data_IF_199405197346
#
_entry.id   IF_199405197346
#
_cell.length_a   1.000
_cell.length_b   1.000
_cell.length_c   1.000
_cell.angle_alpha   90.00
_cell.angle_beta   90.00
_cell.angle_gamma   90.00
#
_symmetry.space_group_name_H-M   'P 1'
#
loop_
_entity.id
_entity.type
_entity.pdbx_description
1 polymer ?
#
# COMPACT_ATOMS: atom_id res chain seq x y z
N UNK A 1 23.29 -4.07 5.37
CA UNK A 1 24.34 -5.04 4.56
C UNK A 1 25.67 -4.18 3.66
N UNK A 2 24.83 -2.94 2.77
CA UNK A 2 26.03 -2.17 2.40
C UNK A 2 27.30 -1.60 3.24
N UNK A 3 26.94 -1.11 4.51
CA UNK A 3 27.81 -0.39 5.04
C UNK A 3 29.02 -1.42 5.78
N UNK A 4 28.45 -3.01 6.01
CA UNK A 4 28.82 -4.32 6.31
C UNK A 4 30.40 -4.42 5.40
N UNK A 5 29.89 -4.80 4.38
CA UNK A 5 30.47 -5.09 2.99
C UNK A 5 31.69 -4.25 2.81
N UNK A 6 31.67 -2.76 2.68
CA UNK A 6 32.33 -1.44 2.76
C UNK A 6 33.34 -1.78 4.05
N UNK A 7 32.75 -1.82 5.69
CA UNK A 7 33.67 -1.68 6.82
C UNK A 7 35.04 -2.97 6.85
N UNK A 8 34.37 -4.44 5.74
CA UNK A 8 34.61 -5.38 5.89
C UNK A 8 35.99 -5.44 4.57
N UNK A 9 35.42 -5.09 3.73
CA UNK A 9 36.60 -4.85 2.82
C UNK A 9 37.60 -3.95 3.12
N UNK A 10 37.04 -2.74 2.96
CA UNK A 10 38.38 -1.80 4.01
C UNK A 10 39.16 -2.36 4.98
N UNK A 11 39.19 -3.41 5.49
CA UNK A 11 40.12 -3.64 7.11
C UNK A 11 39.80 -3.39 7.88
N UNK A 12 38.83 -2.44 8.20
CA UNK A 12 38.74 -1.46 8.92
C UNK A 12 38.36 -2.42 10.43
N UNK A 13 39.38 -1.78 11.67
CA UNK A 13 39.12 -2.46 12.79
C UNK A 13 38.22 -1.49 13.85
N UNK A 14 38.12 -0.57 13.61
CA UNK A 14 37.57 0.31 14.54
C UNK A 14 36.32 0.01 15.09
N UNK A 15 35.88 0.55 15.96
CA UNK A 15 34.24 -0.09 16.83
C UNK A 15 33.36 0.92 16.59
N UNK A 16 31.83 0.25 15.76
CA UNK A 16 30.90 0.24 15.39
C UNK A 16 29.94 0.46 16.11
N UNK A 17 28.98 2.03 15.87
CA UNK A 17 28.02 2.14 16.53
C UNK A 17 26.89 2.02 15.42
N UNK A 18 25.46 1.23 16.06
CA UNK A 18 24.40 1.51 15.69
C UNK A 18 23.47 2.65 15.65
N UNK A 19 23.27 3.84 14.77
CA UNK A 19 21.87 4.63 15.00
C UNK A 19 21.00 3.83 14.05
N UNK A 20 19.55 3.37 14.83
CA UNK A 20 18.30 2.86 14.54
C UNK A 20 17.14 4.16 14.56
N UNK A 21 16.52 4.57 13.48
CA UNK A 21 15.49 5.53 13.47
C UNK A 21 14.80 5.11 12.83
N UNK A 22 13.30 5.49 12.70
CA UNK A 22 12.44 5.39 11.56
C UNK A 22 11.84 6.58 11.17
N UNK A 23 12.30 7.96 11.68
CA UNK A 23 11.87 9.17 11.04
C UNK A 23 13.12 9.62 10.83
N UNK A 24 13.41 10.88 9.93
CA UNK A 24 13.77 12.16 9.38
C UNK A 24 14.03 13.45 10.48
N UNK A 25 12.97 13.05 11.46
CA UNK A 25 12.60 14.60 12.01
C UNK A 25 13.69 14.69 13.05
N UNK A 26 14.56 16.35 12.98
CA UNK A 26 15.43 16.33 14.29
C UNK A 26 15.29 15.89 15.55
N UNK A 27 14.27 15.40 16.23
CA UNK A 27 13.93 15.19 17.39
C UNK A 27 14.36 14.15 17.17
N UNK A 28 13.58 12.77 16.57
CA UNK A 28 14.35 11.38 16.35
C UNK A 28 15.56 11.30 16.35
N UNK A 29 16.14 12.05 15.53
CA UNK A 29 17.76 11.98 15.00
C UNK A 29 18.10 12.49 16.14
N UNK A 30 18.40 13.63 16.54
CA UNK A 30 19.39 13.78 18.42
C UNK A 30 19.05 12.34 19.23
N UNK A 31 17.64 12.13 19.45
CA UNK A 31 17.25 10.66 20.63
C UNK A 31 17.98 9.89 19.97
N UNK A 32 17.91 9.29 18.53
CA UNK A 32 18.70 7.97 18.22
C UNK A 32 20.32 8.30 18.40
N UNK A 33 21.01 9.48 18.04
CA UNK A 33 22.17 9.39 18.58
C UNK A 33 22.82 9.30 20.03
N UNK A 34 21.74 9.27 20.84
CA UNK A 34 21.82 9.62 22.54
C UNK A 34 21.38 7.69 22.70
N UNK A 35 20.75 7.17 21.90
CA UNK A 35 20.84 5.90 22.13
C UNK A 35 21.38 4.51 20.70
N UNK A 36 22.36 4.95 20.75
CA UNK A 36 23.25 4.22 19.77
C UNK A 36 23.54 3.02 20.79
N UNK A 37 23.80 1.73 19.80
CA UNK A 37 24.19 0.72 20.07
C UNK A 37 25.20 0.11 19.37
N UNK A 38 26.19 -0.76 20.08
CA UNK A 38 27.20 -1.86 19.46
C UNK A 38 26.59 -2.38 18.32
N UNK A 39 27.46 -2.13 17.31
CA UNK A 39 27.64 -2.53 16.08
C UNK A 39 27.28 -4.26 16.26
N UNK A 40 27.74 -5.20 17.12
CA UNK A 40 27.90 -6.40 17.12
C UNK A 40 26.27 -6.37 17.78
N UNK A 41 25.47 -6.21 18.40
CA UNK A 41 24.04 -6.56 18.40
C UNK A 41 23.43 -6.63 17.29
N UNK A 42 24.00 -6.64 16.23
CA UNK A 42 23.49 -6.47 14.96
C UNK A 42 24.01 -7.57 14.05
N UNK A 43 24.75 -8.52 14.09
CA UNK A 43 25.33 -9.59 13.70
C UNK A 43 24.45 -10.44 13.15
N UNK A 44 23.67 -10.76 14.13
CA UNK A 44 22.60 -12.11 13.39
C UNK A 44 21.99 -11.59 12.26
N UNK A 45 21.84 -10.08 12.55
CA UNK A 45 20.86 -9.40 11.12
C UNK A 45 21.66 -9.08 9.89
N UNK A 46 22.97 -9.05 9.95
CA UNK A 46 23.81 -8.85 9.07
C UNK A 46 24.30 -10.23 8.06
N UNK A 47 24.57 -11.32 9.41
CA UNK A 47 24.37 -12.37 8.47
C UNK A 47 23.03 -13.31 7.83
N UNK A 48 21.70 -12.56 8.30
CA UNK A 48 20.58 -12.85 7.63
C UNK A 48 20.88 -12.12 6.52
N UNK A 49 20.84 -10.88 6.34
CA UNK A 49 21.05 -10.17 4.89
C UNK A 49 21.90 -11.36 4.01
N UNK A 50 22.64 -11.46 4.36
CA UNK A 50 24.69 -12.04 3.56
C UNK A 50 23.53 -13.22 3.12
N UNK A 51 23.11 -14.13 4.04
CA UNK A 51 22.43 -15.01 3.72
C UNK A 51 21.70 -15.30 2.40
N UNK A 52 20.42 -14.13 2.47
CA UNK A 52 19.67 -13.89 1.49
C UNK A 52 20.21 -13.35 0.23
N UNK A 53 21.07 -12.08 0.39
CA UNK A 53 21.77 -12.24 -0.93
C UNK A 53 23.03 -12.88 -2.26
N UNK A 54 23.13 -13.88 -1.15
CA UNK A 54 23.92 -14.76 -1.27
C UNK A 54 22.83 -15.77 -2.19
N UNK A 55 21.76 -16.75 -1.18
CA UNK A 55 20.85 -17.22 -2.18
C UNK A 55 20.04 -16.57 -3.43
N UNK A 56 20.04 -15.61 -3.66
CA UNK A 56 19.03 -15.11 -4.34
C UNK A 56 20.29 -15.04 -5.73
N UNK A 57 21.76 -14.25 -5.17
CA UNK A 57 22.36 -14.68 -6.80
C UNK A 57 22.53 -16.16 -7.03
N UNK A 58 23.03 -16.87 -6.16
CA UNK A 58 23.69 -18.39 -6.73
C UNK A 58 22.00 -19.09 -7.61
N UNK A 59 21.03 -18.70 -6.67
CA UNK A 59 19.86 -19.30 -7.54
C UNK A 59 19.25 -18.49 -9.08
N UNK A 60 19.22 -17.32 -8.92
CA UNK A 60 19.00 -16.51 -10.07
C UNK A 60 19.78 -16.76 -11.06
N UNK A 61 21.28 -16.28 -10.96
CA UNK A 61 22.33 -16.36 -11.93
C UNK A 61 22.16 -18.04 -12.22
N UNK A 62 22.49 -19.08 -11.78
CA UNK A 62 22.37 -20.41 -12.28
C UNK A 62 20.84 -20.87 -13.24
N UNK A 63 19.86 -20.31 -12.12
CA UNK A 63 18.08 -20.72 -13.12
C UNK A 63 18.39 -19.96 -14.57
N UNK A 64 18.35 -18.65 -14.25
CA UNK A 64 18.82 -17.98 -15.61
C UNK A 64 19.52 -18.95 -16.90
N UNK A 65 20.67 -18.90 -16.81
CA UNK A 65 21.58 -19.46 -17.39
C UNK A 65 21.47 -20.98 -17.78
N UNK A 66 20.65 -21.60 -16.87
CA UNK A 66 19.85 -22.88 -17.47
C UNK A 66 19.00 -22.90 -18.48
N UNK A 67 18.21 -22.06 -17.92
CA UNK A 67 16.65 -21.85 -18.92
C UNK A 67 16.98 -20.91 -20.08
N UNK A 68 17.96 -19.94 -20.09
CA UNK A 68 18.36 -19.53 -21.55
C UNK A 68 19.47 -20.43 -22.32
N UNK A 69 19.79 -20.90 -21.69
CA UNK A 69 20.57 -22.49 -22.49
C UNK A 69 19.53 -23.18 -23.03
N UNK A 70 18.61 -23.66 -22.45
CA UNK A 70 17.83 -24.69 -22.75
C UNK A 70 16.90 -24.17 -23.39
N UNK A 71 16.41 -23.05 -23.78
CA UNK A 71 14.93 -22.39 -24.97
C UNK A 71 16.14 -21.48 -25.66
N UNK A 72 17.35 -21.05 -25.84
CA UNK A 72 17.95 -20.42 -26.52
C UNK A 72 17.93 -19.06 -26.83
N UNK A 73 17.15 -18.12 -25.77
CA UNK A 73 16.84 -17.17 -25.47
C UNK A 73 16.95 -16.64 -24.25
N UNK A 74 17.20 -15.48 -23.71
CA UNK A 74 17.60 -14.83 -21.84
C UNK A 74 16.29 -14.89 -21.61
N UNK A 75 16.58 -16.18 -20.16
CA UNK A 75 15.06 -16.04 -19.55
C UNK A 75 15.87 -15.89 -18.28
N UNK A 76 15.38 -14.61 -18.05
CA UNK A 76 15.84 -13.88 -16.31
C UNK A 76 14.97 -14.77 -15.00
N UNK A 77 15.38 -15.34 -14.10
CA UNK A 77 14.66 -16.10 -12.80
C UNK A 77 14.93 -15.02 -11.99
N UNK A 78 14.20 -15.18 -11.15
CA UNK A 78 14.44 -14.18 -10.01
C UNK A 78 13.42 -14.23 -8.80
N UNK A 79 14.14 -14.14 -7.47
CA UNK A 79 12.76 -14.41 -6.41
C UNK A 79 11.53 -13.68 -6.44
N UNK A 80 11.48 -12.45 -7.28
CA UNK A 80 10.29 -12.00 -7.27
C UNK A 80 9.72 -12.06 -8.57
N UNK A 81 10.22 -11.55 -9.79
CA UNK A 81 9.64 -11.75 -11.06
C UNK A 81 9.41 -12.95 -10.75
N UNK A 82 9.98 -13.74 -11.14
CA UNK A 82 9.82 -15.05 -11.55
C UNK A 82 7.82 -16.20 -10.98
N UNK A 83 8.09 -15.57 -9.23
CA UNK A 83 6.63 -16.10 -8.56
C UNK A 83 5.48 -14.82 -9.07
N UNK A 84 6.21 -13.58 -9.50
CA UNK A 84 5.07 -12.67 -9.86
C UNK A 84 4.20 -13.27 -11.12
N UNK A 85 5.36 -13.52 -12.20
CA UNK A 85 5.00 -13.97 -13.33
C UNK A 85 3.84 -15.10 -13.68
N UNK A 86 4.35 -15.81 -12.91
CA UNK A 86 3.74 -17.70 -12.27
C UNK A 86 2.32 -17.09 -11.93
N UNK A 87 2.08 -16.02 -11.18
CA UNK A 87 0.50 -15.89 -10.39
C UNK A 87 -0.52 -15.22 -11.53
N UNK A 88 0.32 -14.42 -12.93
CA UNK A 88 -0.10 -13.46 -13.46
C UNK A 88 -0.73 -14.55 -14.94
N UNK A 89 0.08 -15.83 -15.01
CA UNK A 89 0.12 -17.08 -15.87
C UNK A 89 -0.76 -17.99 -15.36
N UNK A 90 -1.12 -18.15 -14.19
CA UNK A 90 -1.98 -19.22 -13.45
C UNK A 90 -2.91 -18.39 -13.85
N UNK A 91 -3.77 -17.10 -13.25
CA UNK A 91 -4.41 -16.37 -13.17
C UNK A 91 -4.97 -16.02 -14.90
N UNK A 92 -4.28 -15.54 -15.96
CA UNK A 92 -4.91 -15.78 -17.47
C UNK A 92 -5.31 -17.03 -18.20
N UNK A 93 -4.83 -18.27 -17.26
CA UNK A 93 -4.91 -19.94 -17.12
C UNK A 93 -6.35 -20.37 -17.05
N UNK A 94 -7.11 -19.21 -15.75
CA UNK A 94 -8.15 -19.60 -14.96
C UNK A 94 -8.62 -18.85 -15.98
N UNK A 95 -8.47 -17.85 -16.47
CA UNK A 95 -9.41 -16.55 -17.30
C UNK A 95 -10.11 -18.02 -18.49
N UNK A 96 -8.77 -18.23 -19.13
CA UNK A 96 -9.29 -18.44 -20.34
C UNK A 96 -10.16 -19.87 -20.39
N UNK A 97 -9.75 -21.03 -18.98
CA UNK A 97 -10.64 -21.91 -18.92
C UNK A 97 -11.88 -21.77 -17.98
N UNK A 98 -12.26 -20.80 -17.60
CA UNK A 98 -13.40 -20.00 -17.20
C UNK A 98 -15.11 -20.75 -17.82
N UNK A 99 -15.56 -21.35 -17.32
CA UNK A 99 -16.72 -21.57 -17.91
C UNK A 99 -17.95 -21.08 -17.10
N UNK A 100 -19.05 -19.75 -17.66
CA UNK A 100 -19.86 -19.69 -17.11
C UNK A 100 -21.09 -20.61 -16.52
N UNK A 101 -21.33 -20.39 -15.55
CA UNK A 101 -22.36 -20.68 -14.69
C UNK A 101 -23.76 -19.98 -14.94
N UNK A 102 -24.80 -20.30 -15.49
CA UNK A 102 -26.01 -19.43 -15.40
C UNK A 102 -26.73 -19.95 -13.66
N UNK A 103 -27.22 -18.55 -12.95
CA UNK A 103 -27.82 -18.60 -12.19
C UNK A 103 -29.28 -17.58 -12.41
N UNK A 104 -30.23 -17.93 -11.74
CA UNK A 104 -31.38 -17.47 -12.11
C UNK A 104 -32.07 -16.36 -10.23
N UNK A 105 -32.69 -15.25 -10.52
CA UNK A 105 -33.33 -15.15 -9.02
C UNK A 105 -34.55 -14.10 -9.68
N UNK A 106 -35.51 -14.42 -8.56
CA UNK A 106 -36.99 -13.61 -9.03
C UNK A 106 -36.73 -12.38 -8.49
N UNK A 107 -37.44 -11.26 -9.21
CA UNK A 107 -37.21 -9.96 -8.77
C UNK A 107 -38.44 -9.60 -8.48
N UNK A 108 -38.88 -8.94 -7.66
CA UNK A 108 -40.16 -8.28 -7.52
C UNK A 108 -40.37 -6.61 -7.90
N UNK A 109 -40.91 -6.22 -8.39
CA UNK A 109 -40.77 -4.64 -8.93
C UNK A 109 -42.28 -3.85 -8.28
N UNK A 110 -42.26 -3.19 -7.41
CA UNK A 110 -42.88 -2.29 -6.68
C UNK A 110 -43.06 -1.07 -7.00
N UNK A 111 -44.00 -0.06 -7.23
CA UNK A 111 -43.74 0.90 -7.89
C UNK A 111 -42.46 2.07 -7.20
N UNK A 112 -42.04 2.07 -6.09
CA UNK A 112 -41.29 2.32 -5.14
C UNK A 112 -39.87 2.17 -5.48
N UNK A 113 -40.18 1.01 -4.84
CA UNK A 113 -39.10 0.02 -4.92
C UNK A 113 -38.83 -1.35 -5.12
N UNK A 114 -37.65 -2.21 -5.28
CA UNK A 114 -37.42 -3.25 -5.82
C UNK A 114 -36.80 -4.38 -4.73
N UNK A 115 -37.41 -5.71 -4.79
CA UNK A 115 -37.16 -6.88 -3.57
C UNK A 115 -36.49 -7.78 -4.69
N UNK A 116 -35.21 -8.61 -4.89
CA UNK A 116 -34.85 -9.21 -5.07
C UNK A 116 -34.34 -10.59 -4.15
N UNK A 117 -34.67 -11.96 -4.81
CA UNK A 117 -34.93 -13.09 -4.19
C UNK A 117 -33.32 -13.67 -4.70
N UNK A 118 -32.95 -14.58 -3.72
CA UNK A 118 -31.97 -15.17 -3.27
C UNK A 118 -31.68 -15.90 -4.93
N UNK A 119 -29.87 -16.70 -5.11
CA UNK A 119 -29.77 -16.85 -6.09
C UNK A 119 -30.29 -18.55 -6.50
N UNK A 120 -30.50 -19.36 -7.62
CA UNK A 120 -30.80 -20.32 -7.73
C UNK A 120 -30.03 -20.68 -8.89
N UNK A 121 -29.57 -22.07 -8.80
CA UNK A 121 -29.48 -22.77 -9.49
C UNK A 121 -30.01 -23.60 -10.75
N UNK A 122 -31.83 -23.65 -10.35
CA UNK A 122 -32.21 -24.14 -11.56
C UNK A 122 -33.42 -23.17 -12.28
N UNK A 123 -33.27 -23.19 -13.37
CA UNK A 123 -34.32 -22.11 -13.46
C UNK A 123 -35.77 -22.60 -13.35
N UNK A 124 -36.07 -23.50 -13.23
CA UNK A 124 -37.55 -24.01 -13.58
C UNK A 124 -37.74 -23.82 -11.35
N UNK A 125 -37.26 -23.44 -10.59
CA UNK A 125 -36.98 -23.74 -9.13
C UNK A 125 -37.66 -21.74 -9.01
N UNK A 126 -37.11 -20.26 -9.95
CA UNK A 126 -37.27 -19.45 -9.74
C UNK A 126 -38.39 -19.31 -10.94
N UNK A 127 -38.94 -19.89 -11.64
CA UNK A 127 -40.30 -19.82 -12.31
C UNK A 127 -41.58 -20.23 -11.29
N UNK A 128 -41.49 -20.92 -10.81
CA UNK A 128 -42.06 -21.35 -9.81
C UNK A 128 -42.15 -20.26 -8.73
N UNK A 129 -41.26 -20.06 -8.02
CA UNK A 129 -41.15 -18.68 -7.41
C UNK A 129 -42.31 -17.74 -7.87
N UNK A 130 -41.80 -17.16 -8.79
CA UNK A 130 -42.33 -16.24 -9.75
C UNK A 130 -43.92 -16.36 -9.96
N UNK A 131 -43.99 -18.02 -10.33
CA UNK A 131 -45.68 -17.99 -10.39
C UNK A 131 -46.12 -17.78 -9.07
N UNK A 132 -46.06 -18.32 -7.71
CA UNK A 132 -46.13 -18.50 -7.15
C UNK A 132 -46.63 -16.44 -6.31
N UNK A 133 -45.53 -16.07 -6.59
CA UNK A 133 -45.76 -14.22 -6.21
C UNK A 133 -46.60 -14.07 -6.78
N UNK A 134 -46.95 -14.15 -8.24
CA UNK A 134 -48.07 -13.76 -9.07
C UNK A 134 -49.00 -13.74 -8.56
N UNK A 135 -49.46 -15.06 -8.38
CA UNK A 135 -51.02 -15.61 -7.67
C UNK A 135 -51.13 -15.29 -6.52
N UNK A 136 -50.49 -14.97 -5.70
CA UNK A 136 -50.16 -14.20 -3.77
C UNK A 136 -51.02 -12.90 -4.61
N UNK A 137 -50.68 -12.03 -5.40
CA UNK A 137 -50.81 -10.80 -5.58
C UNK A 137 -50.48 -9.70 -4.87
N UNK A 138 -49.95 -10.09 -3.66
CA UNK A 138 -49.28 -9.04 -2.51
C UNK A 138 -48.77 -9.66 -1.53
N UNK A 139 -47.46 -9.06 -1.66
CA UNK A 139 -45.93 -9.30 -0.24
C UNK A 139 -46.14 -8.45 0.91
N UNK A 140 -46.19 -9.40 2.14
CA UNK A 140 -45.95 -8.83 3.08
C UNK A 140 -44.74 -8.74 4.15
N UNK A 141 -44.47 -7.33 4.45
CA UNK A 141 -42.93 -6.87 5.37
C UNK A 141 -43.27 -7.72 6.54
N UNK A 142 -41.92 -8.51 6.79
CA UNK A 142 -42.12 -9.50 7.76
C UNK A 142 -40.88 -9.14 8.66
N UNK A 143 -40.48 -8.18 8.46
CA UNK A 143 -39.09 -7.84 9.03
C UNK A 143 -38.34 -6.20 8.40
N UNK A 144 -37.97 -5.51 9.37
CA UNK A 144 -37.34 -3.88 8.64
C UNK A 144 -36.14 -3.97 10.00
N UNK A 145 -35.32 -4.05 9.09
CA UNK A 145 -33.72 -3.76 10.04
C UNK A 145 -33.19 -2.37 9.49
N UNK A 146 -32.80 -1.17 10.76
CA UNK A 146 -32.08 -0.30 10.32
C UNK A 146 -30.33 -0.42 10.82
N UNK A 147 -29.28 -0.67 10.19
CA UNK A 147 -28.50 -0.46 10.78
C UNK A 147 -27.43 0.53 10.74
N UNK A 148 -26.91 1.00 11.65
CA UNK A 148 -25.99 2.37 11.58
C UNK A 148 -24.73 1.92 11.03
N UNK A 149 -24.15 2.03 9.78
CA UNK A 149 -22.46 1.91 9.02
C UNK A 149 -21.69 3.01 9.65
N UNK A 150 -20.56 2.99 10.26
CA UNK A 150 -19.93 3.85 10.59
C UNK A 150 -18.32 3.37 9.52
N UNK A 151 -18.28 4.65 8.63
CA UNK A 151 -17.31 4.24 7.96
C UNK A 151 -15.96 5.24 8.18
N UNK A 152 -14.44 4.04 8.61
CA UNK A 152 -13.72 5.38 8.86
C UNK A 152 -12.80 5.65 7.47
N UNK A 153 -12.46 6.88 7.97
CA UNK A 153 -11.75 7.79 7.07
C UNK A 153 -10.19 6.57 6.42
N UNK A 154 -10.13 7.08 4.90
CA UNK A 154 -9.16 6.31 4.27
C UNK A 154 -7.90 6.37 5.03
N UNK A 155 -7.12 5.24 5.17
CA UNK A 155 -5.58 5.02 6.14
C UNK A 155 -4.63 5.77 5.22
N UNK A 156 -3.46 6.51 5.52
CA UNK A 156 -2.64 6.69 4.86
C UNK A 156 -2.17 5.89 4.21
N UNK A 157 -1.31 7.09 3.25
CA UNK A 157 -0.30 5.70 1.71
C UNK A 157 0.86 5.35 2.09
N UNK A 158 0.79 4.33 1.58
CA UNK A 158 2.05 3.43 1.57
C UNK A 158 2.42 3.94 0.19
N UNK A 159 3.75 3.40 -0.17
CA UNK A 159 3.74 2.88 -1.54
C UNK A 159 2.60 2.08 -2.35
N UNK A 160 2.43 0.99 -2.56
CA UNK A 160 1.47 -0.11 -3.36
C UNK A 160 0.24 0.79 -3.45
N UNK A 161 -0.51 1.08 -1.82
CA UNK A 161 -1.53 2.02 -2.09
C UNK A 161 -1.73 3.55 -3.02
N UNK A 162 -0.61 4.23 -2.52
CA UNK A 162 0.16 5.25 -3.71
C UNK A 162 -0.32 5.24 -5.26
N UNK A 163 0.38 4.47 -4.95
CA UNK A 163 0.56 4.07 -6.44
C UNK A 163 -1.08 3.58 -7.06
N UNK A 164 -2.07 2.88 -6.95
CA UNK A 164 -3.14 1.93 -7.09
C UNK A 164 -3.94 3.56 -6.91
N UNK A 165 -3.95 4.52 -6.31
CA UNK A 165 -4.90 5.43 -6.02
C UNK A 165 -4.49 6.50 -7.18
N UNK A 166 -3.11 6.64 -7.50
CA UNK A 166 -2.47 7.63 -8.70
C UNK A 166 -2.90 6.85 -9.88
N UNK A 167 -2.69 5.61 -9.94
CA UNK A 167 -3.26 4.94 -11.39
C UNK A 167 -4.90 4.87 -11.40
N UNK A 168 -5.72 4.87 -10.49
CA UNK A 168 -6.77 5.10 -10.81
C UNK A 168 -7.40 6.71 -11.10
N UNK A 169 -7.16 7.66 -10.11
CA UNK A 169 -7.26 8.88 -10.63
C UNK A 169 -6.59 9.61 -11.59
N UNK A 170 -5.30 9.38 -12.33
CA UNK A 170 -4.01 10.11 -13.03
C UNK A 170 -3.96 9.00 -14.01
N UNK A 171 -3.72 8.12 -14.07
CA UNK A 171 -3.44 7.13 -14.99
C UNK A 171 -2.11 6.38 -14.90
N UNK A 172 -1.01 7.09 -13.58
CA UNK A 172 -0.04 6.85 -13.97
C UNK A 172 0.34 5.25 -13.50
N UNK A 173 1.24 4.96 -13.85
CA UNK A 173 2.28 3.69 -13.73
C UNK A 173 2.68 3.97 -12.43
N UNK A 174 2.75 2.56 -11.96
CA UNK A 174 3.35 2.39 -10.95
C UNK A 174 5.17 3.05 -10.39
N UNK A 175 5.42 3.09 -12.06
CA UNK A 175 7.15 3.35 -11.81
C UNK A 175 6.96 5.04 -11.68
N UNK A 176 6.24 5.92 -12.89
CA UNK A 176 5.88 6.85 -12.61
C UNK A 176 5.37 7.22 -11.69
N UNK A 177 4.50 6.58 -10.64
CA UNK A 177 4.13 7.30 -9.26
C UNK A 177 5.68 7.35 -8.35
N UNK A 178 6.47 6.27 -8.45
CA UNK A 178 7.65 6.12 -7.37
C UNK A 178 8.09 7.13 -8.06
N UNK A 179 8.80 7.01 -9.30
CA UNK A 179 10.08 8.22 -10.04
C UNK A 179 9.25 9.55 -9.24
N UNK A 180 7.99 10.01 -9.54
CA UNK A 180 7.64 11.18 -8.64
C UNK A 180 7.74 11.52 -7.30
N UNK A 181 7.00 10.59 -6.89
CA UNK A 181 7.21 10.49 -5.42
C UNK A 181 8.84 10.58 -4.50
N UNK A 182 9.69 9.75 -5.69
CA UNK A 182 11.20 10.04 -5.07
C UNK A 182 11.53 11.70 -5.52
N UNK A 183 11.21 11.92 -6.52
CA UNK A 183 11.52 13.24 -6.51
C UNK A 183 11.00 14.44 -5.39
N UNK A 184 10.20 14.13 -5.54
CA UNK A 184 9.11 14.94 -3.93
C UNK A 184 10.15 14.80 -2.85
N UNK A 185 10.37 13.76 -2.33
CA UNK A 185 11.53 13.34 -1.05
C UNK A 185 12.55 13.86 -1.30
N UNK A 186 13.32 13.83 -2.65
CA UNK A 186 14.72 14.40 -2.28
C UNK A 186 14.31 15.73 -2.49
N UNK A 187 13.16 16.61 -2.84
CA UNK A 187 13.17 18.39 -2.32
C UNK A 187 12.85 18.31 -0.89
N UNK A 188 12.20 17.36 -0.24
CA UNK A 188 11.83 16.82 0.85
C UNK A 188 10.53 17.99 0.90
N UNK A 189 9.69 17.85 0.04
CA UNK A 189 8.50 17.79 0.16
C UNK A 189 7.30 16.64 1.11
N UNK A 190 7.78 15.58 0.86
CA UNK A 190 7.18 14.44 1.27
C UNK A 190 8.20 13.51 1.61
N UNK A 191 7.84 12.33 2.65
CA UNK A 191 8.42 11.35 3.71
C UNK A 191 8.48 10.25 2.67
N UNK A 192 9.65 9.79 3.32
CA UNK A 192 10.24 8.18 2.21
C UNK A 192 9.14 7.64 1.48
N UNK A 193 9.10 7.45 0.32
CA UNK A 193 8.61 6.80 -0.52
C UNK A 193 8.10 5.10 -0.72
N UNK A 194 9.45 4.82 -0.01
CA UNK A 194 9.39 3.13 -0.34
C UNK A 194 9.19 2.67 1.20
N UNK A 195 7.84 2.70 1.50
CA UNK A 195 6.98 2.36 2.90
C UNK A 195 6.36 1.13 2.66
N UNK A 196 6.19 0.23 3.40
CA UNK A 196 5.28 -0.39 3.40
C UNK A 196 3.98 -0.10 4.84
N UNK A 197 4.13 0.93 5.92
CA UNK A 197 3.90 1.55 6.38
C UNK A 197 2.51 2.19 6.09
N UNK A 198 1.13 2.08 7.00
CA UNK A 198 0.25 3.06 6.32
C UNK A 198 0.02 3.52 7.97
N UNK A 199 1.10 3.98 8.53
CA UNK A 199 1.04 4.20 9.66
C UNK A 199 1.79 5.41 10.33
N UNK A 200 1.94 6.56 11.16
CA UNK A 200 2.45 6.84 11.95
C UNK A 200 3.37 6.60 13.15
N UNK A 201 4.61 7.28 13.45
CA UNK A 201 5.32 7.16 14.56
C UNK A 201 4.67 7.43 15.94
N UNK A 202 4.99 7.86 17.30
CA UNK A 202 4.56 8.73 18.43
C UNK A 202 4.74 9.63 18.14
N UNK A 203 6.40 10.39 18.46
CA UNK A 203 7.22 11.22 17.75
C UNK A 203 6.15 12.21 16.75
N UNK A 204 6.09 11.89 15.67
CA UNK A 204 4.99 12.89 14.51
C UNK A 204 3.89 13.43 15.00
N UNK A 205 3.36 12.57 16.33
CA UNK A 205 1.71 13.13 16.92
C UNK A 205 1.82 14.26 17.17
N UNK A 206 2.33 14.79 17.86
CA UNK A 206 2.33 16.82 18.61
C UNK A 206 2.75 17.21 17.13
N UNK A 207 2.97 17.20 16.46
CA UNK A 207 3.19 18.22 14.64
C UNK A 207 2.29 17.85 13.81
N UNK A 208 1.29 16.65 14.23
CA UNK A 208 -0.07 16.62 13.17
C UNK A 208 -0.88 17.75 13.10
N UNK A 209 -1.03 18.59 14.17
CA UNK A 209 -2.12 19.47 13.67
C UNK A 209 -1.45 20.85 13.57
N UNK A 210 -0.08 20.70 13.65
CA UNK A 210 0.46 22.16 12.50
C UNK A 210 0.72 21.88 10.73
N UNK A 211 0.85 20.35 11.18
CA UNK A 211 1.24 20.08 9.46
C UNK A 211 -0.16 19.79 8.84
N UNK A 212 -1.05 19.42 9.56
CA UNK A 212 -2.46 19.87 8.66
C UNK A 212 -2.99 21.26 8.38
N UNK A 213 -2.56 21.93 9.50
CA UNK A 213 -2.98 23.45 9.29
C UNK A 213 -2.58 23.96 7.85
N UNK A 214 -0.59 23.67 7.97
CA UNK A 214 -0.11 24.22 6.88
C UNK A 214 -0.96 23.20 5.49
N UNK A 215 -0.82 22.01 5.41
CA UNK A 215 -1.45 21.78 3.75
C UNK A 215 -2.55 22.39 3.75
N UNK A 216 -3.46 22.34 5.21
CA UNK A 216 -4.63 23.39 4.49
C UNK A 216 -4.55 24.84 3.77
N UNK A 217 -3.73 25.11 4.04
CA UNK A 217 -3.10 26.92 3.66
C UNK A 217 -2.54 26.70 2.41
N UNK A 218 -1.54 25.61 2.33
CA UNK A 218 -1.35 25.46 1.04
C UNK A 218 -2.13 24.79 -0.20
N UNK A 219 -2.65 24.04 -0.17
CA UNK A 219 -3.60 23.84 -1.17
C UNK A 219 -5.17 24.15 -1.02
N UNK A 220 -5.63 25.42 -0.18
CA UNK A 220 -6.67 25.76 0.16
C UNK A 220 -7.59 24.85 0.59
N UNK A 221 -7.48 23.89 0.92
CA UNK A 221 -8.31 22.90 1.56
C UNK A 221 -9.21 23.23 2.62
N UNK A 222 -10.47 23.89 2.36
CA UNK A 222 -11.54 24.25 3.35
C UNK A 222 -12.41 23.04 3.72
N UNK A 223 -11.76 22.48 5.19
CA UNK A 223 -13.16 21.61 5.65
C UNK A 223 -14.36 22.56 5.62
N UNK A 224 -15.46 21.24 5.02
CA UNK A 224 -17.00 21.73 5.53
C UNK A 224 -17.31 22.16 6.72
N UNK A 225 -16.63 21.42 7.81
CA UNK A 225 -16.87 21.59 9.02
C UNK A 225 -15.39 21.51 9.81
N UNK A 226 -15.22 22.30 10.94
CA UNK A 226 -13.67 22.37 11.72
C UNK A 226 -13.98 21.15 12.41
N UNK A 227 -13.46 20.22 12.36
CA UNK A 227 -12.89 19.33 13.42
C UNK A 227 -11.53 18.81 13.65
N UNK A 228 -11.29 19.11 14.99
CA UNK A 228 -10.26 18.56 16.05
C UNK A 228 -9.28 17.21 15.20
N UNK A 229 -7.89 17.56 15.23
CA UNK A 229 -7.15 16.58 14.12
C UNK A 229 -7.19 15.99 14.85
N UNK A 230 -7.76 14.31 14.32
CA UNK A 230 -7.91 13.18 15.10
C UNK A 230 -6.45 12.55 14.62
N UNK A 231 -5.38 12.23 15.49
CA UNK A 231 -4.08 11.50 15.00
C UNK A 231 -4.28 10.43 15.65
N UNK A 232 -4.98 10.18 16.41
CA UNK A 232 -4.99 8.44 17.42
C UNK A 232 -5.35 7.38 16.21
N UNK A 233 -5.70 7.62 15.24
CA UNK A 233 -6.49 6.80 14.15
C UNK A 233 -5.14 6.39 13.18
N UNK A 234 -4.27 7.63 13.29
CA UNK A 234 -2.91 7.08 12.08
C UNK A 234 -1.56 6.46 12.74
N UNK A 235 -1.91 6.96 14.11
CA UNK A 235 -0.69 6.65 15.06
C UNK A 235 -0.64 4.94 15.51
N UNK A 236 0.48 4.51 15.01
CA UNK A 236 0.37 3.26 15.79
C UNK A 236 2.00 2.84 15.35
N UNK A 237 3.41 3.39 16.35
CA UNK A 237 4.68 2.93 16.33
C UNK A 237 5.21 1.18 15.85
N UNK A 238 4.08 0.50 16.39
CA UNK A 238 3.54 -1.11 16.60
C UNK A 238 4.34 -1.68 15.11
N UNK A 239 3.37 -0.84 14.29
CA UNK A 239 2.91 -0.73 12.68
C UNK A 239 3.96 -0.49 11.88
N UNK A 240 4.65 0.68 12.37
CA UNK A 240 6.05 0.94 11.48
C UNK A 240 7.24 0.38 11.61
N UNK A 241 7.68 -0.42 10.75
CA UNK A 241 9.04 -0.92 10.46
C UNK A 241 10.15 -0.32 10.42
N UNK A 242 11.20 -0.07 9.16
CA UNK A 242 11.66 0.70 9.25
C UNK A 242 11.19 2.33 8.70
N UNK A 243 10.51 2.48 7.68
CA UNK A 243 9.31 3.85 7.64
C UNK A 243 8.04 4.09 8.17
N UNK A 244 7.76 5.38 8.15
CA UNK A 244 6.33 5.65 7.85
C UNK A 244 6.00 5.77 7.02
N UNK A 245 4.21 6.02 6.87
CA UNK A 245 3.29 6.39 6.03
C UNK A 245 3.98 7.38 4.87
N UNK A 246 3.58 7.69 4.18
CA UNK A 246 4.19 8.86 2.89
C UNK A 246 2.97 10.13 3.89
N UNK A 247 3.40 10.94 4.06
CA UNK A 247 2.69 12.37 4.19
C UNK A 247 3.79 13.68 3.53
N UNK A 248 2.95 14.72 3.61
CA UNK A 248 3.51 16.11 3.46
C UNK A 248 4.43 16.56 4.66
N UNK A 249 5.44 16.85 4.10
CA UNK A 249 6.34 17.33 5.72
C UNK A 249 6.07 18.86 5.37
N UNK A 250 6.41 19.41 6.51
CA UNK A 250 6.26 20.91 6.94
C UNK A 250 7.17 21.87 5.96
N UNK A 251 7.88 21.50 5.17
CA UNK A 251 8.93 22.22 3.66
C UNK A 251 7.92 22.24 2.89
N UNK A 252 6.81 21.59 2.67
CA UNK A 252 5.81 21.34 1.14
C UNK A 252 4.93 22.72 1.75
N UNK A 253 4.76 23.43 3.07
CA UNK A 253 4.20 24.15 3.28
C UNK A 253 4.41 26.03 2.16
N UNK A 254 5.67 25.89 2.38
CA UNK A 254 6.37 27.05 1.67
C UNK A 254 7.05 27.01 0.47
N UNK A 255 6.30 26.12 -0.40
CA UNK A 255 7.37 25.74 -1.65
C UNK A 255 6.30 26.02 -2.50
N UNK A 256 6.73 26.39 -3.46
CA UNK A 256 5.90 26.96 -4.95
C UNK A 256 5.43 25.85 -5.69
N UNK A 257 4.32 25.16 -5.36
CA UNK A 257 3.98 23.49 -6.17
C UNK A 257 3.84 23.89 -7.74
N UNK A 258 3.79 24.95 -8.17
CA UNK A 258 3.22 25.19 -9.53
C UNK A 258 5.24 25.48 -10.09
N UNK A 259 6.01 25.26 -9.46
CA UNK A 259 7.41 25.30 -9.94
C UNK A 259 7.71 24.08 -10.36
N UNK A 260 6.75 22.91 -9.60
CA UNK A 260 7.61 21.38 -10.54
C UNK A 260 6.40 21.04 -11.43
N UNK A 261 7.31 20.21 -12.53
CA UNK A 261 7.00 19.78 -13.43
C UNK A 261 5.89 18.85 -13.42
N UNK A 262 4.93 18.66 -14.15
CA UNK A 262 3.55 18.37 -14.11
C UNK A 262 2.83 17.07 -13.57
N UNK A 263 3.70 16.04 -13.44
CA UNK A 263 3.82 15.00 -12.95
C UNK A 263 3.67 14.52 -11.67
N UNK A 264 4.50 15.28 -10.90
CA UNK A 264 4.89 16.24 -9.56
C UNK A 264 3.48 16.76 -8.87
N UNK A 265 3.46 17.74 -10.04
CA UNK A 265 2.55 18.67 -9.44
C UNK A 265 1.10 17.79 -9.16
N UNK A 266 0.32 16.86 -9.63
CA UNK A 266 -0.40 15.86 -9.98
C UNK A 266 -0.70 15.24 -9.27
#
# INVERSE_FOLDING_TARGET
>A
LIFRLVYHQCGCKKPVERLWISSMEDSAIREGFQKLRPGTEYDALYEAALCRERADWIVGINATRLFSCLYGQTLNVGRVMTPTLAMVVMRDAAIRAFKPEPFYSAELKFRDFQAGGERMKEKAEAEKLVAECCQAGSAIITKVEQKEKSEKPPALFDLTSLQREANRQLGFTAQQTLDYTQALYEKKLVTYPRTDSRYLTDDIAPLMPELVSVIQQSFQIQPDEPAPVNAAQVINSKKVTDHHAIIPTKTAAGYDISSLPSGEQA
#
